data_IF_610545897837
#
_entry.id   IF_610545897837
#
_cell.length_a   1.000
_cell.length_b   1.000
_cell.length_c   1.000
_cell.angle_alpha   90.00
_cell.angle_beta   90.00
_cell.angle_gamma   90.00
#
_symmetry.space_group_name_H-M   'P 1'
#
loop_
_entity.id
_entity.type
_entity.pdbx_description
1 polymer ?
#
# COMPACT_ATOMS: atom_id res chain seq x y z
N UNK A 1 -4.66 -82.47 -59.46
CA UNK A 1 -3.43 -82.66 -58.10
C UNK A 1 -3.89 -81.24 -57.34
N UNK A 2 -4.45 -81.35 -56.04
CA UNK A 2 -4.96 -80.04 -55.83
C UNK A 2 -3.44 -79.29 -54.91
N UNK A 3 -3.18 -77.73 -54.84
CA UNK A 3 -2.32 -76.97 -54.03
C UNK A 3 -3.06 -76.53 -52.90
N UNK A 4 -3.71 -76.20 -51.98
CA UNK A 4 -4.49 -75.57 -50.99
C UNK A 4 -2.88 -74.22 -51.07
N UNK A 5 -3.08 -72.97 -51.15
CA UNK A 5 -2.70 -71.99 -50.05
C UNK A 5 -2.85 -71.62 -49.33
N UNK A 6 -3.13 -71.64 -47.81
CA UNK A 6 -3.53 -70.59 -46.56
C UNK A 6 -2.99 -69.47 -47.08
N UNK A 7 -3.58 -68.10 -46.95
CA UNK A 7 -3.27 -67.02 -46.62
C UNK A 7 -3.96 -66.78 -44.82
N UNK A 8 -2.32 -66.29 -44.87
CA UNK A 8 -1.87 -65.53 -43.31
C UNK A 8 -2.63 -64.10 -43.00
N UNK A 9 -3.40 -63.96 -42.36
CA UNK A 9 -4.03 -62.20 -41.88
C UNK A 9 -3.30 -62.60 -40.91
N UNK A 10 -2.18 -61.48 -40.96
CA UNK A 10 -1.61 -60.66 -40.43
C UNK A 10 -2.29 -59.23 -39.34
N UNK A 11 -2.42 -59.92 -38.31
CA UNK A 11 -2.99 -58.28 -37.42
C UNK A 11 -2.29 -57.55 -37.34
N UNK A 12 -2.59 -56.50 -37.72
CA UNK A 12 -1.37 -55.03 -37.53
C UNK A 12 -2.18 -54.48 -36.19
N UNK A 13 -1.59 -54.68 -35.12
CA UNK A 13 -1.98 -54.13 -33.70
C UNK A 13 -1.23 -52.89 -34.05
N UNK A 14 -2.16 -51.52 -34.41
CA UNK A 14 -1.77 -50.17 -34.13
C UNK A 14 -2.17 -49.97 -32.93
N UNK A 15 -0.97 -49.38 -32.25
CA UNK A 15 -1.02 -48.98 -30.11
C UNK A 15 -0.77 -47.28 -30.64
N UNK A 16 -1.91 -46.86 -29.97
CA UNK A 16 -1.46 -45.12 -30.23
C UNK A 16 -0.81 -44.84 -29.30
N UNK A 17 0.24 -43.97 -29.31
CA UNK A 17 1.29 -43.41 -28.88
C UNK A 17 0.61 -42.28 -28.35
N UNK A 18 -0.10 -42.31 -26.68
CA UNK A 18 -0.70 -41.09 -26.20
C UNK A 18 0.66 -40.27 -25.72
N UNK A 19 0.83 -39.12 -26.41
CA UNK A 19 1.52 -37.78 -26.43
C UNK A 19 1.22 -37.33 -25.22
N UNK A 20 1.79 -37.88 -24.19
CA UNK A 20 1.88 -36.83 -22.78
C UNK A 20 2.51 -35.69 -22.88
N UNK A 21 1.89 -34.33 -23.69
CA UNK A 21 2.13 -33.22 -23.52
C UNK A 21 2.24 -32.52 -22.56
N UNK A 22 3.47 -33.02 -21.50
CA UNK A 22 3.85 -32.07 -19.93
C UNK A 22 3.65 -30.70 -20.83
N UNK A 23 3.23 -29.69 -20.78
CA UNK A 23 2.38 -28.16 -20.76
C UNK A 23 3.40 -28.06 -19.18
N UNK A 24 4.78 -27.48 -20.22
CA UNK A 24 5.19 -26.70 -18.81
C UNK A 24 4.94 -25.47 -18.13
N UNK A 25 4.20 -25.22 -17.40
CA UNK A 25 3.59 -24.16 -16.72
C UNK A 25 4.75 -23.40 -16.49
N UNK A 26 4.90 -22.35 -17.15
CA UNK A 26 5.91 -21.77 -17.27
C UNK A 26 5.03 -20.32 -16.07
N UNK A 27 5.88 -20.88 -15.07
CA UNK A 27 5.55 -20.25 -13.62
C UNK A 27 6.30 -18.56 -13.77
N UNK A 28 5.19 -17.36 -14.26
CA UNK A 28 5.57 -16.19 -14.69
C UNK A 28 6.39 -15.54 -13.71
N UNK A 29 7.66 -15.32 -13.46
CA UNK A 29 8.20 -14.06 -12.92
C UNK A 29 7.83 -12.89 -12.97
N UNK A 30 7.92 -12.46 -11.23
CA UNK A 30 7.27 -11.41 -11.26
C UNK A 30 8.42 -10.25 -10.22
N UNK A 31 8.56 -9.10 -11.04
CA UNK A 31 9.65 -8.01 -10.38
C UNK A 31 9.19 -7.69 -9.03
N UNK A 32 9.59 -7.62 -8.03
CA UNK A 32 9.10 -7.28 -7.09
C UNK A 32 10.47 -6.31 -6.32
N UNK A 33 9.89 -4.82 -5.86
CA UNK A 33 10.57 -4.30 -4.66
C UNK A 33 11.17 -4.99 -3.40
N UNK A 34 12.75 -4.82 -3.47
CA UNK A 34 12.96 -5.11 -1.65
C UNK A 34 14.41 -4.16 -1.31
N UNK A 35 14.46 -3.91 -0.13
CA UNK A 35 15.36 -3.27 0.64
C UNK A 35 16.54 -3.66 -0.01
N UNK A 36 17.88 -3.06 -0.28
CA UNK A 36 19.16 -2.93 -0.67
C UNK A 36 19.90 -3.40 0.58
N UNK A 37 19.88 -2.87 1.56
CA UNK A 37 20.33 -3.42 3.12
C UNK A 37 19.17 -3.13 4.16
N UNK A 38 19.83 -3.18 5.24
CA UNK A 38 18.45 -3.32 6.73
C UNK A 38 18.03 -1.60 6.46
N UNK A 39 16.65 -1.69 6.64
CA UNK A 39 16.28 -0.65 7.27
C UNK A 39 15.53 -0.60 8.38
N UNK A 40 16.07 0.26 9.05
CA UNK A 40 15.80 0.38 10.84
C UNK A 40 14.32 1.08 10.72
N UNK A 41 13.46 0.70 11.83
CA UNK A 41 11.81 1.14 11.82
C UNK A 41 11.79 2.40 12.25
N UNK A 42 10.96 2.78 11.79
CA UNK A 42 10.72 4.77 11.88
C UNK A 42 11.68 5.33 11.04
N UNK A 43 12.66 4.56 10.22
CA UNK A 43 13.19 5.17 8.74
C UNK A 43 12.25 5.77 7.77
N UNK A 44 13.07 6.47 7.23
CA UNK A 44 12.00 6.96 5.68
C UNK A 44 13.05 6.31 4.70
N UNK A 45 12.29 5.70 3.52
CA UNK A 45 12.80 4.79 2.74
C UNK A 45 13.54 5.56 1.69
N UNK A 46 14.49 5.88 1.27
CA UNK A 46 15.09 6.72 0.16
C UNK A 46 14.86 5.61 -1.00
N UNK A 47 15.44 6.54 -2.57
CA UNK A 47 15.37 5.42 -3.63
C UNK A 47 16.67 4.57 -3.64
N UNK A 48 17.78 5.06 -2.83
CA UNK A 48 19.07 4.22 -2.91
C UNK A 48 18.79 2.77 -1.98
N UNK A 49 17.96 3.21 -1.34
CA UNK A 49 17.58 1.92 -0.19
C UNK A 49 17.01 1.09 -0.77
N UNK A 50 16.07 0.86 -2.25
CA UNK A 50 15.50 0.33 -2.70
C UNK A 50 16.32 -0.79 -4.04
N UNK A 51 15.82 -1.58 -4.17
CA UNK A 51 16.63 -2.64 -5.49
C UNK A 51 15.36 -3.32 -5.63
N UNK A 52 15.11 -3.90 -7.18
CA UNK A 52 14.57 -4.99 -7.64
C UNK A 52 14.80 -6.77 -7.57
N UNK A 53 14.46 -7.19 -6.99
CA UNK A 53 14.64 -9.08 -7.37
C UNK A 53 13.24 -9.25 -8.14
N UNK A 54 13.91 -10.41 -8.58
CA UNK A 54 12.76 -11.14 -9.57
C UNK A 54 12.43 -12.69 -8.58
N UNK A 55 11.10 -13.08 -8.27
CA UNK A 55 10.51 -13.84 -7.76
C UNK A 55 9.56 -15.22 -8.54
N UNK A 56 8.80 -15.89 -8.06
CA UNK A 56 8.12 -16.61 -8.91
C UNK A 56 6.64 -16.12 -8.65
N UNK A 57 6.14 -16.01 -9.78
CA UNK A 57 4.88 -15.40 -9.28
C UNK A 57 3.64 -15.73 -8.45
N UNK A 58 3.93 -17.52 -8.11
CA UNK A 58 3.19 -18.26 -7.40
C UNK A 58 3.80 -18.08 -6.28
N UNK A 59 4.98 -17.57 -5.71
CA UNK A 59 5.21 -17.49 -4.56
C UNK A 59 5.35 -16.12 -3.57
N UNK A 60 4.39 -15.00 -4.43
CA UNK A 60 4.18 -13.76 -4.70
C UNK A 60 2.97 -13.57 -3.23
N UNK A 61 3.26 -13.00 -2.56
CA UNK A 61 1.97 -12.47 -1.55
C UNK A 61 1.40 -11.31 -1.51
N UNK A 62 0.72 -10.96 -1.89
CA UNK A 62 -0.44 -9.76 -1.90
C UNK A 62 0.06 -8.99 -1.25
N UNK A 63 -0.07 -7.78 -1.88
CA UNK A 63 0.45 -6.25 -0.98
C UNK A 63 1.74 -6.37 -1.26
N UNK A 64 2.92 -6.62 -1.65
CA UNK A 64 4.53 -6.70 -2.01
C UNK A 64 4.42 -5.92 -2.95
N UNK A 65 5.39 -5.04 -3.09
CA UNK A 65 5.37 -3.60 -4.22
C UNK A 65 6.08 -3.73 -5.26
N UNK A 66 5.45 -3.52 -6.35
CA UNK A 66 6.31 -3.55 -7.30
C UNK A 66 6.74 -2.38 -8.19
N UNK A 67 6.42 -1.31 -7.54
CA UNK A 67 7.16 0.03 -8.33
C UNK A 67 7.91 1.00 -7.26
N UNK A 68 8.59 1.49 -7.52
CA UNK A 68 10.14 2.36 -6.02
C UNK A 68 8.82 3.02 -5.53
N UNK A 69 8.30 3.91 -6.84
CA UNK A 69 7.71 5.03 -6.31
C UNK A 69 6.40 5.06 -5.32
N UNK A 70 6.14 3.50 -5.40
CA UNK A 70 4.59 3.67 -4.22
C UNK A 70 5.46 3.11 -2.84
N UNK A 71 6.51 3.05 -2.74
CA UNK A 71 7.39 2.96 -1.21
C UNK A 71 8.27 4.08 -0.94
N UNK A 72 8.74 4.60 -1.90
CA UNK A 72 9.80 5.91 -1.75
C UNK A 72 8.99 6.90 -0.65
N UNK A 73 9.94 7.58 -0.38
CA UNK A 73 9.53 8.88 1.25
C UNK A 73 8.39 7.97 1.68
N UNK A 74 8.55 6.76 1.79
CA UNK A 74 7.37 6.27 2.92
C UNK A 74 8.22 5.80 4.26
N UNK A 75 7.68 5.71 5.62
CA UNK A 75 8.29 5.28 6.88
C UNK A 75 8.54 4.04 7.08
N UNK A 76 8.99 3.35 7.77
CA UNK A 76 8.77 2.09 7.93
C UNK A 76 8.36 1.82 9.19
N UNK A 77 7.38 0.46 9.56
CA UNK A 77 6.69 0.07 10.71
C UNK A 77 7.36 -0.49 11.13
N UNK A 78 8.09 -1.50 10.79
CA UNK A 78 9.01 -2.58 11.27
C UNK A 78 10.23 -2.14 10.29
N UNK A 79 11.23 -2.87 11.23
CA UNK A 79 12.83 -3.54 10.42
C UNK A 79 12.57 -4.29 8.97
N UNK A 80 12.95 -3.62 8.17
CA UNK A 80 13.20 -4.19 6.98
C UNK A 80 14.59 -5.13 6.49
N UNK A 81 14.52 -6.12 6.58
CA UNK A 81 15.64 -7.17 6.05
C UNK A 81 16.59 -6.76 4.69
N UNK A 82 17.58 -6.45 4.28
CA UNK A 82 17.99 -6.76 3.13
C UNK A 82 17.50 -7.96 2.07
N UNK A 83 16.54 -7.85 0.97
CA UNK A 83 16.87 -8.79 0.17
C UNK A 83 15.30 -9.05 0.44
N UNK A 84 14.75 -9.05 1.65
CA UNK A 84 13.30 -9.79 1.67
C UNK A 84 12.42 -8.87 0.99
N UNK A 85 11.17 -9.90 0.60
CA UNK A 85 9.65 -8.65 -0.03
C UNK A 85 9.44 -8.42 1.38
N UNK A 86 8.69 -7.08 1.58
CA UNK A 86 7.93 -6.59 2.52
C UNK A 86 6.54 -6.33 1.94
N UNK A 87 5.94 -5.80 2.77
CA UNK A 87 4.30 -5.51 2.58
C UNK A 87 4.09 -4.07 2.43
N UNK A 88 3.48 -3.50 1.92
CA UNK A 88 2.85 -2.37 1.57
C UNK A 88 2.25 -1.87 2.85
N UNK A 89 1.79 -2.65 3.91
CA UNK A 89 1.38 -2.65 5.20
C UNK A 89 2.41 -1.97 6.25
N UNK A 90 3.98 -2.66 5.83
CA UNK A 90 4.85 -2.44 6.88
C UNK A 90 5.54 -0.96 6.75
N UNK A 91 4.77 -0.51 5.57
CA UNK A 91 5.36 1.03 5.37
C UNK A 91 4.32 1.67 5.60
N UNK A 92 4.64 2.93 5.95
CA UNK A 92 3.71 4.57 5.89
C UNK A 92 3.83 5.70 5.71
N UNK A 93 2.54 6.85 5.46
CA UNK A 93 3.46 7.95 5.26
C UNK A 93 4.38 8.77 6.41
N UNK A 94 5.22 9.23 6.18
CA UNK A 94 6.04 9.69 7.54
C UNK A 94 4.97 10.37 8.14
N UNK A 95 5.37 10.17 9.49
CA UNK A 95 4.39 10.83 10.27
C UNK A 95 4.98 12.52 10.61
N UNK A 96 4.33 13.63 10.38
CA UNK A 96 4.53 14.95 10.29
C UNK A 96 3.85 16.09 11.33
N UNK A 97 3.07 14.94 12.28
CA UNK A 97 2.13 16.18 13.12
C UNK A 97 2.28 14.51 14.24
N UNK A 98 2.70 14.73 15.30
CA UNK A 98 2.42 13.72 16.29
C UNK A 98 1.41 14.32 17.51
N UNK A 99 0.98 13.18 17.92
CA UNK A 99 -0.17 13.62 18.87
C UNK A 99 0.67 14.42 20.07
N UNK A 100 0.43 15.40 20.53
CA UNK A 100 0.15 16.42 21.68
C UNK A 100 1.01 17.43 21.16
N UNK A 101 1.21 17.49 20.01
CA UNK A 101 2.13 18.57 19.30
C UNK A 101 0.67 19.80 18.83
N UNK A 102 1.52 21.10 19.36
CA UNK A 102 0.63 22.56 18.64
C UNK A 102 0.57 22.38 17.10
N UNK A 103 -0.15 22.71 16.76
CA UNK A 103 -0.58 22.93 15.11
C UNK A 103 -1.33 23.94 14.75
N UNK A 104 -1.13 24.47 13.68
CA UNK A 104 -1.76 25.75 12.95
C UNK A 104 -2.35 25.37 12.36
N UNK A 105 -3.82 25.44 13.23
CA UNK A 105 -4.94 25.15 11.99
C UNK A 105 -5.68 26.81 10.76
N UNK A 106 -5.28 26.21 9.52
CA UNK A 106 -6.26 27.12 8.51
C UNK A 106 -7.42 26.86 8.49
N UNK A 107 -8.16 27.87 8.64
CA UNK A 107 -9.81 27.44 8.37
C UNK A 107 -9.61 28.62 6.96
N UNK A 108 -10.26 28.13 5.54
CA UNK A 108 -10.31 28.72 4.71
C UNK A 108 -11.99 29.09 4.01
N UNK A 109 -11.84 30.38 4.10
CA UNK A 109 -13.82 30.51 3.38
C UNK A 109 -13.29 31.41 2.44
N UNK A 110 -14.94 31.53 1.51
CA UNK A 110 -14.80 32.45 0.53
C UNK A 110 -14.40 34.07 0.98
N UNK A 111 -13.51 34.27 0.58
CA UNK A 111 -12.52 35.81 0.76
C UNK A 111 -12.21 36.00 2.10
N UNK A 112 -12.11 35.02 3.23
CA UNK A 112 -11.57 35.11 4.39
C UNK A 112 -10.12 33.74 4.33
N UNK A 113 -9.42 33.95 5.39
CA UNK A 113 -8.32 32.92 5.34
C UNK A 113 -8.24 33.59 7.19
N UNK A 114 -8.59 32.24 8.49
CA UNK A 114 -8.48 32.13 9.50
C UNK A 114 -7.61 31.44 9.91
N UNK A 115 -6.77 31.67 11.23
CA UNK A 115 -5.35 30.66 11.34
C UNK A 115 -5.66 31.13 12.75
N UNK A 116 -5.37 29.64 13.84
CA UNK A 116 -5.49 29.57 15.05
C UNK A 116 -4.51 28.55 15.34
N UNK A 117 -4.03 28.38 16.99
CA UNK A 117 -3.02 27.65 17.34
C UNK A 117 -4.19 26.19 18.23
N UNK A 118 -3.63 25.01 17.31
CA UNK A 118 -4.75 23.68 18.48
C UNK A 118 -3.43 23.01 18.59
N UNK A 119 -4.28 21.49 19.56
CA UNK A 119 -3.23 20.77 20.26
C UNK A 119 -3.46 19.18 19.56
N UNK A 120 -3.10 18.66 18.75
CA UNK A 120 -3.34 17.39 17.71
C UNK A 120 -3.51 16.50 19.11
N UNK A 121 -4.36 15.69 18.81
CA UNK A 121 -5.31 14.70 19.85
C UNK A 121 -4.58 13.21 18.94
N UNK A 122 -4.09 13.44 17.30
CA UNK A 122 -3.94 12.29 16.77
C UNK A 122 -2.89 12.35 16.55
N UNK A 123 -1.88 11.60 15.89
CA UNK A 123 -0.62 11.70 14.76
C UNK A 123 -1.00 11.18 13.22
N UNK A 124 -0.16 12.02 12.30
CA UNK A 124 -0.87 12.10 10.85
C UNK A 124 0.74 12.18 9.83
N UNK A 125 0.56 11.59 8.77
CA UNK A 125 1.54 12.36 7.62
C UNK A 125 0.95 13.36 6.95
N UNK A 126 1.11 13.73 6.05
CA UNK A 126 0.74 15.03 4.99
C UNK A 126 -0.09 14.31 3.88
N UNK A 127 -2.04 14.78 4.42
CA UNK A 127 -3.06 14.16 4.00
C UNK A 127 -4.09 13.53 4.38
N UNK A 128 -3.34 13.35 6.03
CA UNK A 128 -4.00 12.29 6.54
C UNK A 128 -5.50 13.69 7.59
N UNK A 129 -6.00 12.94 7.83
CA UNK A 129 -7.27 13.57 8.79
C UNK A 129 -6.52 13.14 10.25
N UNK A 130 -6.26 13.91 11.11
CA UNK A 130 -6.11 14.45 12.49
C UNK A 130 -7.08 15.56 13.25
N UNK A 131 -7.43 14.90 14.41
CA UNK A 131 -8.06 15.33 15.47
C UNK A 131 -7.98 16.49 16.23
N UNK A 132 -8.21 17.97 16.16
CA UNK A 132 -7.03 19.34 16.90
C UNK A 132 -8.01 19.08 17.81
N UNK A 133 -7.61 19.13 19.00
CA UNK A 133 -8.53 20.12 20.25
C UNK A 133 -7.74 22.10 20.10
N UNK A 134 -9.16 22.52 20.23
CA UNK A 134 -8.97 24.17 20.59
C UNK A 134 -8.53 24.55 22.22
N UNK A 135 -7.23 24.94 22.28
CA UNK A 135 -7.13 25.10 23.76
C UNK A 135 -7.46 26.11 24.25
N UNK A 136 -8.13 26.96 23.81
CA UNK A 136 -9.32 27.69 24.80
C UNK A 136 -10.90 27.29 24.43
N UNK A 137 -11.58 26.80 23.78
CA UNK A 137 -12.92 26.22 23.56
C UNK A 137 -12.87 24.74 24.05
N UNK A 138 -11.78 24.36 23.90
CA UNK A 138 -11.51 22.86 24.45
C UNK A 138 -12.51 21.95 23.37
N UNK A 139 -12.96 22.61 22.31
CA UNK A 139 -13.47 22.12 20.90
C UNK A 139 -12.91 21.03 20.00
N UNK A 140 -12.99 19.76 19.57
CA UNK A 140 -12.40 19.04 19.19
C UNK A 140 -12.82 19.74 17.20
N UNK A 141 -11.71 19.87 16.30
CA UNK A 141 -11.98 19.92 15.60
C UNK A 141 -11.42 18.73 14.38
N UNK A 142 -12.18 18.17 13.42
CA UNK A 142 -11.75 17.51 12.30
C UNK A 142 -10.56 18.12 11.29
N UNK A 143 -9.44 18.09 10.96
CA UNK A 143 -8.49 18.59 9.78
C UNK A 143 -7.69 17.84 9.05
N UNK A 144 -7.16 17.96 7.84
CA UNK A 144 -6.25 17.50 6.96
C UNK A 144 -4.83 17.96 7.08
N UNK A 145 -3.89 17.25 7.11
CA UNK A 145 -2.97 18.02 7.22
C UNK A 145 -2.00 18.06 6.22
N UNK A 146 -1.42 19.49 6.07
CA UNK A 146 -1.51 20.45 4.65
C UNK A 146 -0.14 19.96 4.69
N UNK A 147 0.88 20.35 5.98
CA UNK A 147 2.00 20.66 6.09
C UNK A 147 2.91 20.08 7.10
N UNK A 148 4.48 20.17 7.04
CA UNK A 148 4.60 19.93 8.84
C UNK A 148 3.93 21.00 9.87
N UNK A 149 3.32 20.28 10.96
CA UNK A 149 2.60 21.44 11.83
C UNK A 149 1.53 22.25 11.79
N UNK A 150 1.25 21.93 10.67
CA UNK A 150 -0.07 23.18 9.69
C UNK A 150 -1.18 22.09 9.50
N UNK A 151 -2.60 22.64 9.74
CA UNK A 151 -3.98 21.33 9.50
C UNK A 151 -4.42 22.50 8.74
N UNK A 152 -5.11 21.59 7.84
CA UNK A 152 -6.29 22.48 7.45
C UNK A 152 -7.66 21.98 7.80
N UNK A 153 -8.66 22.63 8.50
CA UNK A 153 -9.76 22.62 9.51
C UNK A 153 -10.67 22.13 8.33
N UNK A 154 -11.68 21.28 8.40
CA UNK A 154 -12.84 20.40 7.69
C UNK A 154 -14.25 20.74 8.19
N UNK A 155 -14.15 21.31 9.51
CA UNK A 155 -15.20 21.67 10.47
C UNK A 155 -15.11 21.27 11.60
N UNK A 156 -15.85 21.61 12.94
CA UNK A 156 -16.13 20.68 14.33
C UNK A 156 -16.66 19.43 13.96
N UNK A 157 -15.75 18.32 14.64
CA UNK A 157 -16.51 17.22 14.51
C UNK A 157 -17.94 17.07 15.01
N UNK A 158 -18.69 17.64 16.27
CA UNK A 158 -19.48 17.68 16.77
C UNK A 158 -20.38 18.89 16.97
N UNK A 159 -20.49 19.45 15.73
CA UNK A 159 -21.35 20.81 16.02
C UNK A 159 -22.90 20.04 15.55
N UNK A 160 -23.58 20.33 16.55
CA UNK A 160 -24.85 20.22 16.69
C UNK A 160 -25.57 21.00 15.35
N UNK A 161 -26.20 20.92 14.45
CA UNK A 161 -26.90 21.76 13.09
C UNK A 161 -27.98 22.19 13.90
N UNK A 162 -27.26 23.60 14.82
CA UNK A 162 -28.43 24.18 15.25
C UNK A 162 -29.14 24.89 14.00
N UNK A 163 -30.54 24.54 13.79
CA UNK A 163 -31.44 24.65 12.71
C UNK A 163 -31.64 25.77 13.23
N UNK A 164 -31.13 27.05 12.60
CA UNK A 164 -31.85 28.77 13.76
C UNK A 164 -33.28 28.44 12.50
N UNK A 165 -34.12 28.25 13.61
CA UNK A 165 -35.77 28.15 12.95
C UNK A 165 -35.87 30.07 12.78
N UNK A 166 -36.46 30.03 11.38
CA UNK A 166 -36.72 31.30 10.78
C UNK A 166 -38.48 31.41 11.24
N UNK A 167 -38.28 32.10 12.22
CA UNK A 167 -39.65 32.94 12.53
C UNK A 167 -39.50 33.92 11.35
#
# INVERSE_FOLDING_TARGET
MMRKILASFGLFAILPALLLASGSAFAGTVRIVVPSHDIARGETIGESDLTFTTVDGSALMSGVPTKMDEVKGMQTRRMLIAGQPFRAEDVRRPIVVSKGQTVTMQFLAPGVELTAMGRAMSEGGIGDTVTIQNPVSYRMIAGTIVAPGTVRATGPINAPINKIARR
#
